data_IF_322444651584
#
_entry.id   IF_322444651584
#
_cell.length_a   1.000
_cell.length_b   1.000
_cell.length_c   1.000
_cell.angle_alpha   90.00
_cell.angle_beta   90.00
_cell.angle_gamma   90.00
#
_symmetry.space_group_name_H-M   'P 1'
#
loop_
_entity.id
_entity.type
_entity.pdbx_description
1 polymer ?
#
# COMPACT_ATOMS: atom_id res chain seq x y z
N UNK A 1 1.24 10.07 4.58
CA UNK A 1 1.60 11.75 4.61
C UNK A 1 3.13 11.10 4.93
N UNK A 2 3.70 10.78 6.23
CA UNK A 2 5.14 10.52 6.86
C UNK A 2 5.80 9.50 5.92
N UNK A 3 5.28 8.62 5.56
CA UNK A 3 6.18 7.97 4.53
C UNK A 3 6.25 8.60 3.19
N UNK A 4 5.47 9.50 2.52
CA UNK A 4 6.02 9.54 1.67
C UNK A 4 6.94 11.12 1.42
N UNK A 5 6.89 11.54 2.56
CA UNK A 5 7.73 12.62 2.95
C UNK A 5 9.28 12.13 2.89
N UNK A 6 9.29 11.19 3.99
CA UNK A 6 10.92 10.47 4.30
C UNK A 6 11.36 9.71 3.22
N UNK A 7 10.41 9.05 2.38
CA UNK A 7 11.24 8.62 1.18
C UNK A 7 11.22 9.01 -0.09
N UNK A 8 10.58 10.18 -0.08
CA UNK A 8 10.62 10.84 -1.70
C UNK A 8 11.55 12.82 -0.99
N UNK A 9 11.80 12.93 0.07
CA UNK A 9 12.65 14.15 0.61
C UNK A 9 13.85 14.70 -0.21
N UNK A 10 14.56 13.82 -0.75
CA UNK A 10 15.61 13.99 -1.88
C UNK A 10 14.98 14.78 -3.14
N UNK A 11 13.95 14.16 -3.93
CA UNK A 11 13.68 14.80 -4.51
C UNK A 11 13.22 16.02 -4.49
N UNK A 12 13.55 17.43 -5.61
CA UNK A 12 12.97 18.77 -5.62
C UNK A 12 12.75 18.85 -7.08
N UNK A 13 13.39 18.22 -8.08
CA UNK A 13 13.49 19.04 -9.24
C UNK A 13 12.33 18.80 -10.43
N UNK A 14 11.39 17.61 -9.73
CA UNK A 14 10.45 16.74 -10.38
C UNK A 14 9.39 16.34 -9.70
N UNK A 15 8.00 16.46 -10.61
CA UNK A 15 6.82 15.50 -9.81
C UNK A 15 7.36 14.31 -9.26
N UNK A 16 6.71 14.06 -8.36
CA UNK A 16 6.80 12.31 -7.41
C UNK A 16 5.82 11.52 -7.37
N UNK A 17 6.27 10.60 -8.32
CA UNK A 17 5.26 9.31 -8.80
C UNK A 17 5.18 8.67 -7.88
N UNK A 18 3.71 8.38 -7.40
CA UNK A 18 3.70 7.64 -6.03
C UNK A 18 2.45 6.08 -6.85
N UNK A 19 2.79 4.80 -6.23
CA UNK A 19 1.73 3.90 -7.00
C UNK A 19 1.45 3.35 -5.28
N UNK A 20 0.10 2.75 -5.74
CA UNK A 20 -0.56 2.22 -4.58
C UNK A 20 -1.75 0.68 -5.56
N UNK A 21 -1.14 -0.19 -5.03
CA UNK A 21 -1.50 -1.09 -5.90
C UNK A 21 -3.00 -1.83 -5.15
N UNK A 22 -3.12 -1.05 -3.91
CA UNK A 22 -4.24 -1.44 -3.74
C UNK A 22 -5.07 -0.53 -2.61
N UNK A 23 -5.81 0.84 -3.34
CA UNK A 23 -5.90 1.81 -2.79
C UNK A 23 -7.23 1.41 -1.96
N UNK A 24 -8.37 0.64 -1.71
CA UNK A 24 -9.02 0.31 -0.56
C UNK A 24 -9.96 1.45 -0.03
N UNK A 25 -9.89 1.97 0.95
CA UNK A 25 -11.00 2.92 1.42
C UNK A 25 -10.34 4.11 1.27
N UNK A 26 -9.03 4.36 0.94
CA UNK A 26 -8.19 5.37 -0.10
C UNK A 26 -7.61 6.65 1.25
N UNK A 27 -6.73 5.72 2.39
CA UNK A 27 -6.34 5.89 3.53
C UNK A 27 -4.62 6.67 2.67
N UNK A 28 -4.58 5.93 1.60
CA UNK A 28 -2.99 6.41 1.21
C UNK A 28 -3.17 7.45 0.10
N UNK A 29 -4.01 7.40 -0.55
CA UNK A 29 -4.23 8.72 -1.23
C UNK A 29 -4.34 10.07 -0.41
N UNK A 30 -5.29 9.91 0.77
CA UNK A 30 -5.41 10.63 1.56
C UNK A 30 -4.15 10.71 2.03
N UNK A 31 -2.92 10.40 2.18
CA UNK A 31 -2.16 10.97 2.68
C UNK A 31 -0.74 11.60 1.87
N UNK A 32 -1.14 11.44 0.73
CA UNK A 32 -0.43 12.17 -0.94
C UNK A 32 -1.07 13.15 -1.21
N UNK A 33 -2.23 13.71 -1.08
CA UNK A 33 -2.63 14.69 -1.05
C UNK A 33 -2.75 15.56 0.40
N UNK A 34 -2.24 15.42 1.48
CA UNK A 34 -1.93 15.94 2.52
C UNK A 34 -0.55 16.08 2.65
N UNK A 35 0.33 16.12 1.95
CA UNK A 35 1.72 16.10 2.00
C UNK A 35 1.45 17.95 1.67
N UNK A 36 2.23 18.91 2.20
CA UNK A 36 2.23 20.24 2.41
C UNK A 36 3.57 20.86 2.21
N UNK A 37 4.39 20.90 1.01
CA UNK A 37 5.57 21.16 1.08
C UNK A 37 5.21 22.05 -0.52
N UNK A 38 6.60 22.26 -1.35
CA UNK A 38 6.33 22.77 -2.66
C UNK A 38 6.88 21.67 -3.41
N UNK A 39 6.54 20.68 -3.29
CA UNK A 39 6.61 19.54 -4.22
C UNK A 39 5.53 18.60 -4.81
N UNK A 40 5.10 18.89 -6.17
CA UNK A 40 3.70 18.18 -6.23
C UNK A 40 3.96 16.42 -6.62
N UNK A 41 2.76 15.81 -5.71
CA UNK A 41 2.88 14.57 -6.02
C UNK A 41 2.03 13.99 -7.20
N UNK A 42 2.09 12.67 -7.45
CA UNK A 42 1.41 12.66 -8.34
C UNK A 42 0.97 10.90 -7.82
N UNK A 43 -0.08 10.54 -7.74
CA UNK A 43 -0.74 9.84 -7.16
C UNK A 43 -1.09 8.52 -8.31
N UNK A 44 -0.57 7.25 -8.09
CA UNK A 44 -1.75 6.46 -8.91
C UNK A 44 -1.78 5.29 -8.17
N UNK A 45 -3.35 4.85 -8.15
CA UNK A 45 -3.60 3.53 -7.58
C UNK A 45 -4.29 3.22 -8.39
N UNK A 46 -4.71 1.62 -7.81
CA UNK A 46 -5.80 0.92 -8.54
C UNK A 46 -6.59 0.21 -7.22
N UNK A 47 -7.50 -0.61 -7.56
CA UNK A 47 -8.37 -0.85 -6.85
C UNK A 47 -9.68 -1.94 -7.58
N UNK A 48 -10.09 -3.17 -7.58
CA UNK A 48 -11.16 -3.77 -8.37
C UNK A 48 -12.04 -3.68 -7.65
N UNK A 49 -12.49 -3.25 -7.00
CA UNK A 49 -13.83 -3.02 -6.49
C UNK A 49 -14.65 -1.92 -6.76
N UNK A 50 -15.56 -2.74 -8.15
CA UNK A 50 -16.41 -1.41 -8.41
C UNK A 50 -17.33 -0.72 -7.39
N UNK A 51 -17.54 -0.55 -6.17
CA UNK A 51 -18.12 0.04 -4.71
C UNK A 51 -18.06 1.41 -4.68
N UNK A 52 -16.71 1.64 -5.27
CA UNK A 52 -15.45 2.70 -5.11
C UNK A 52 -15.76 3.96 -6.14
N UNK A 53 -16.05 3.35 -7.42
CA UNK A 53 -16.42 4.12 -8.94
C UNK A 53 -17.84 4.27 -9.60
N UNK A 54 -17.82 5.76 -9.34
CA UNK A 54 -18.86 6.06 -10.06
C UNK A 54 -19.44 5.60 -11.41
N UNK A 55 -21.00 5.41 -12.09
CA UNK A 55 -21.04 5.28 -13.79
C UNK A 55 -20.70 6.13 -14.74
N UNK A 56 -20.46 8.00 -13.80
CA UNK A 56 -20.09 8.93 -14.67
C UNK A 56 -18.55 8.80 -14.59
N UNK A 57 -17.52 7.79 -13.97
CA UNK A 57 -16.67 8.38 -14.13
C UNK A 57 -16.16 8.91 -13.05
N UNK A 58 -16.50 9.41 -12.06
CA UNK A 58 -15.77 9.73 -10.60
C UNK A 58 -15.41 8.62 -9.63
N UNK A 59 -14.96 8.48 -8.85
CA UNK A 59 -15.06 8.00 -7.59
C UNK A 59 -14.68 8.26 -6.16
N UNK A 60 -14.90 7.51 -5.47
CA UNK A 60 -14.54 7.88 -3.58
C UNK A 60 -13.45 8.11 -3.86
N UNK A 61 -12.23 8.52 -4.47
CA UNK A 61 -10.75 8.40 -4.63
C UNK A 61 -11.02 10.39 -5.02
N UNK A 62 -11.51 10.40 -6.34
CA UNK A 62 -11.45 11.58 -7.25
C UNK A 62 -11.95 12.72 -6.07
N UNK A 63 -13.58 12.05 -5.30
CA UNK A 63 -13.78 13.13 -4.48
C UNK A 63 -12.99 13.74 -2.91
N UNK A 64 -12.22 12.42 -2.63
CA UNK A 64 -11.49 12.86 -1.60
C UNK A 64 -9.82 13.53 -2.19
N UNK A 65 -9.42 13.14 -2.89
CA UNK A 65 -8.55 13.73 -3.68
C UNK A 65 -8.62 15.47 -3.99
N UNK A 66 -9.90 15.52 -4.42
CA UNK A 66 -10.16 16.97 -4.50
C UNK A 66 -10.83 17.89 -3.95
N UNK A 67 -11.59 17.08 -2.88
CA UNK A 67 -11.63 17.89 -1.34
C UNK A 67 -10.43 18.33 -0.90
N UNK A 68 -9.13 17.33 -0.87
CA UNK A 68 -8.36 17.81 -0.14
C UNK A 68 -7.13 18.75 -0.69
N UNK A 69 -7.21 18.47 -2.20
CA UNK A 69 -6.27 19.68 -2.71
C UNK A 69 -7.29 20.83 -2.81
N UNK A 70 -8.54 21.30 -2.62
CA UNK A 70 -9.17 22.04 -2.54
C UNK A 70 -9.05 22.96 -1.16
N UNK A 71 -8.54 21.97 0.00
CA UNK A 71 -8.54 22.52 1.45
C UNK A 71 -7.61 22.69 1.55
N UNK A 72 -6.14 21.92 1.15
CA UNK A 72 -4.89 22.77 1.13
C UNK A 72 -4.81 23.85 0.18
N UNK A 73 -5.16 24.15 -0.65
CA UNK A 73 -5.06 25.50 -1.07
C UNK A 73 -5.27 27.03 -0.93
N UNK A 74 -6.53 26.47 -0.01
CA UNK A 74 -7.37 27.46 0.45
C UNK A 74 -6.78 27.91 1.87
N UNK A 75 -6.11 27.13 2.78
CA UNK A 75 -5.53 26.77 3.87
C UNK A 75 -3.78 27.74 3.61
N UNK A 76 -3.44 27.35 2.97
CA UNK A 76 -2.15 28.17 2.65
C UNK A 76 -2.07 28.37 0.50
N UNK A 77 -2.26 29.60 0.62
CA UNK A 77 -2.18 30.57 -0.80
C UNK A 77 -0.73 29.91 -1.25
N UNK A 78 0.35 30.39 -0.48
CA UNK A 78 1.78 30.27 -1.05
C UNK A 78 2.15 28.98 -1.65
N UNK A 79 1.27 27.68 -1.11
CA UNK A 79 1.58 26.28 -2.00
C UNK A 79 1.33 26.76 -3.22
N UNK A 80 1.63 26.81 -4.54
CA UNK A 80 1.30 26.72 -5.47
C UNK A 80 1.16 25.14 -6.39
N UNK A 81 1.22 24.39 -6.02
CA UNK A 81 1.41 22.93 -6.29
C UNK A 81 -0.09 22.15 -6.02
N UNK A 82 -0.85 21.60 -6.73
CA UNK A 82 -1.69 20.79 -6.59
C UNK A 82 -1.08 19.53 -6.88
N UNK A 83 -1.33 18.63 -5.90
CA UNK A 83 -1.39 17.20 -6.04
C UNK A 83 -2.09 16.43 -7.31
N UNK A 84 -1.47 15.59 -8.17
CA UNK A 84 -2.92 14.81 -9.06
C UNK A 84 -3.05 13.61 -9.05
N UNK A 85 -3.76 12.76 -9.24
CA UNK A 85 -4.24 11.31 -9.05
C UNK A 85 -4.64 10.48 -10.38
N UNK A 86 -4.44 9.55 -10.64
CA UNK A 86 -4.91 8.75 -11.55
C UNK A 86 -5.42 7.69 -10.98
N UNK A 87 -6.33 6.67 -11.01
CA UNK A 87 -7.40 5.80 -10.29
C UNK A 87 -7.77 4.48 -11.08
N UNK A 88 -7.29 3.27 -11.44
CA UNK A 88 -7.87 2.40 -12.27
C UNK A 88 -9.04 1.48 -11.34
N UNK A 89 -9.77 1.41 -12.20
CA UNK A 89 -10.78 0.36 -11.66
C UNK A 89 -10.52 -0.80 -12.10
N UNK A 90 -9.32 -1.89 -12.14
CA UNK A 90 -8.30 -2.81 -11.89
C UNK A 90 -7.67 -3.86 -11.11
N UNK A 91 -7.87 -4.96 -10.92
CA UNK A 91 -6.78 -5.59 -10.54
C UNK A 91 -5.38 -5.56 -10.25
N UNK A 92 -4.69 -5.31 -9.47
CA UNK A 92 -2.95 -4.82 -9.14
C UNK A 92 -2.19 -6.07 -10.28
N UNK A 93 -2.80 -7.30 -10.51
CA UNK A 93 -1.88 -7.93 -11.15
C UNK A 93 -2.24 -7.69 -12.30
N UNK A 94 -3.37 -7.49 -12.83
CA UNK A 94 -3.80 -7.43 -14.39
C UNK A 94 -3.73 -5.89 -14.85
N UNK A 95 -2.84 -5.23 -14.26
CA UNK A 95 -2.55 -3.50 -14.23
C UNK A 95 -1.79 -3.42 -15.70
N UNK A 96 -0.57 -4.30 -15.22
CA UNK A 96 0.35 -4.03 -16.60
C UNK A 96 -0.33 -4.48 -17.79
N UNK A 97 -1.37 -4.48 -18.24
CA UNK A 97 -2.09 -4.63 -19.53
C UNK A 97 -2.86 -3.15 -20.00
N UNK A 98 -3.10 -2.35 -18.94
CA UNK A 98 -3.67 -1.32 -19.20
C UNK A 98 -2.50 -0.08 -20.04
N UNK A 99 -2.81 0.62 -20.96
CA UNK A 99 -2.43 1.52 -21.87
C UNK A 99 -1.91 3.06 -21.29
N UNK A 100 -2.77 3.13 -20.41
CA UNK A 100 -2.83 4.45 -19.88
C UNK A 100 -1.82 3.77 -18.52
N UNK A 101 -2.08 2.75 -17.72
CA UNK A 101 -0.82 2.74 -16.76
C UNK A 101 0.89 2.52 -17.22
N UNK A 102 0.60 2.21 -18.05
CA UNK A 102 1.83 1.48 -19.31
C UNK A 102 3.02 2.78 -19.44
N UNK A 103 2.56 4.08 -19.22
CA UNK A 103 3.30 5.40 -19.32
C UNK A 103 3.96 5.71 -17.95
N UNK A 104 3.77 4.94 -17.52
CA UNK A 104 4.17 4.90 -15.70
C UNK A 104 5.85 4.23 -15.61
N UNK A 105 6.17 3.17 -16.47
CA UNK A 105 6.88 2.24 -16.57
C UNK A 105 7.80 2.36 -16.29
N UNK A 106 8.93 2.05 -15.12
CA UNK A 106 9.98 2.93 -14.33
C UNK A 106 9.83 4.06 -13.87
N UNK A 107 9.03 4.52 -13.80
CA UNK A 107 9.04 6.17 -13.43
C UNK A 107 8.41 6.18 -11.98
N UNK A 108 8.08 5.56 -11.49
CA UNK A 108 7.18 5.05 -9.88
C UNK A 108 8.58 5.29 -9.00
N UNK A 109 8.12 6.50 -7.95
CA UNK A 109 9.67 6.99 -7.12
C UNK A 109 9.20 5.67 -5.70
N UNK A 110 7.83 5.86 -5.56
CA UNK A 110 7.94 5.32 -4.29
C UNK A 110 6.48 3.88 -4.46
N UNK A 111 6.38 2.90 -4.46
CA UNK A 111 4.91 2.60 -3.89
C UNK A 111 4.96 2.12 -2.71
N UNK A 112 3.57 2.29 -2.43
CA UNK A 112 2.94 1.69 -0.90
C UNK A 112 1.90 1.47 -1.23
N UNK A 113 1.57 0.23 -0.07
CA UNK A 113 0.36 -0.45 0.04
C UNK A 113 0.04 -1.50 1.06
N UNK A 114 -0.67 -1.50 0.99
CA UNK A 114 -1.78 -3.22 2.20
C UNK A 114 -2.17 -3.60 1.26
N UNK A 115 -1.56 -4.80 0.45
CA UNK A 115 -2.42 -5.97 0.09
C UNK A 115 -3.45 -6.66 0.52
N UNK A 116 -5.03 -7.18 -0.14
CA UNK A 116 -5.32 -8.07 0.39
C UNK A 116 -4.64 -8.96 1.07
N UNK A 117 -4.91 -9.67 1.95
CA UNK A 117 -4.28 -10.83 3.16
C UNK A 117 -5.09 -12.15 2.88
N UNK A 118 -4.44 -12.71 1.82
CA UNK A 118 -5.18 -13.94 1.27
C UNK A 118 -6.78 -13.80 1.23
N UNK A 119 -7.68 -14.83 2.26
CA UNK A 119 -8.75 -14.80 2.48
C UNK A 119 -9.41 -14.12 3.75
N UNK A 120 -8.38 -13.35 4.54
CA UNK A 120 -8.62 -12.58 5.85
C UNK A 120 -9.62 -11.79 5.60
N UNK A 121 -9.91 -11.06 4.68
CA UNK A 121 -10.55 -9.80 4.72
C UNK A 121 -12.45 -9.89 2.86
N UNK A 122 -12.84 -9.73 3.02
CA UNK A 122 -13.64 -10.16 1.76
C UNK A 122 -14.19 -8.25 2.03
N UNK A 123 -13.54 -7.61 0.94
CA UNK A 123 -14.19 -6.19 0.77
C UNK A 123 -15.44 -6.06 0.31
N UNK A 124 -15.89 -6.99 -0.79
CA UNK A 124 -16.92 -6.99 -1.14
C UNK A 124 -17.55 -8.01 -2.14
N UNK A 125 -18.85 -8.47 -2.83
CA UNK A 125 -19.01 -9.83 -3.08
C UNK A 125 -18.55 -9.43 -4.32
N UNK A 126 -18.26 -9.22 -5.17
CA UNK A 126 -17.36 -8.95 -6.20
C UNK A 126 -16.78 -9.90 -6.49
N UNK A 127 -16.73 -10.51 -7.94
CA UNK A 127 -15.86 -11.62 -8.38
C UNK A 127 -14.70 -11.64 -8.76
N UNK A 128 -13.95 -9.83 -8.64
CA UNK A 128 -12.41 -9.51 -9.09
C UNK A 128 -12.18 -9.51 -7.84
N UNK A 129 -12.29 -9.94 -6.61
CA UNK A 129 -11.45 -9.92 -5.79
C UNK A 129 -10.71 -11.19 -5.54
N UNK A 130 -9.22 -10.36 -4.93
CA UNK A 130 -8.03 -11.52 -5.21
C UNK A 130 -8.55 -12.99 -4.24
N UNK A 131 -9.52 -12.65 -3.32
CA UNK A 131 -9.39 -13.94 -2.77
C UNK A 131 -10.33 -14.77 -3.24
N UNK A 132 -11.63 -14.54 -4.50
CA UNK A 132 -13.00 -15.20 -5.35
C UNK A 132 -11.36 -15.06 -6.41
N UNK A 133 -11.15 -14.89 -7.19
CA UNK A 133 -10.64 -15.03 -8.19
C UNK A 133 -9.00 -15.84 -8.08
N UNK A 134 -8.52 -15.97 -6.99
CA UNK A 134 -7.33 -16.99 -7.16
C UNK A 134 -7.13 -17.72 -5.90
N UNK A 135 -8.44 -17.69 -4.63
CA UNK A 135 -8.48 -17.99 -3.47
C UNK A 135 -8.60 -19.45 -3.43
N UNK A 136 -8.39 -20.68 -4.53
CA UNK A 136 -8.69 -21.73 -4.40
C UNK A 136 -8.04 -22.19 -3.71
N UNK A 137 -6.53 -21.78 -3.27
CA UNK A 137 -5.45 -22.28 -2.16
C UNK A 137 -4.52 -21.16 -1.94
N UNK A 138 -3.52 -20.88 -0.80
CA UNK A 138 -2.59 -19.91 -0.48
C UNK A 138 -1.73 -19.80 -2.02
N UNK A 139 -1.07 -21.06 -2.06
CA UNK A 139 -0.28 -21.08 -3.40
C UNK A 139 -0.93 -20.54 -4.82
N UNK A 140 -2.35 -20.90 -4.96
CA UNK A 140 -3.01 -19.83 -6.00
C UNK A 140 -3.10 -18.72 -5.79
N UNK A 141 -3.23 -18.39 -4.83
CA UNK A 141 -3.34 -16.98 -4.77
C UNK A 141 -1.94 -16.10 -4.64
N UNK A 142 -1.17 -16.81 -4.01
CA UNK A 142 0.52 -16.07 -4.08
C UNK A 142 0.64 -16.08 -5.61
N UNK A 143 0.80 -17.40 -6.59
CA UNK A 143 1.08 -16.72 -8.19
C UNK A 143 -0.02 -16.21 -9.00
N UNK A 144 -1.18 -16.09 -8.77
CA UNK A 144 -1.95 -15.66 -9.17
C UNK A 144 -2.24 -14.06 -9.08
N UNK A 145 -2.17 -13.81 -7.65
CA UNK A 145 -2.60 -12.40 -7.61
C UNK A 145 -0.89 -11.59 -6.67
N UNK A 146 0.04 -12.32 -6.27
CA UNK A 146 0.69 -11.87 -4.77
C UNK A 146 2.28 -11.38 -5.79
N UNK A 147 2.33 -12.71 -7.07
CA UNK A 147 3.25 -12.32 -7.56
C UNK A 147 3.36 -11.48 -8.80
N UNK A 148 1.99 -11.07 -9.21
CA UNK A 148 2.35 -10.59 -11.05
C UNK A 148 1.86 -9.13 -10.05
N UNK A 149 1.20 -8.73 -8.89
CA UNK A 149 1.41 -7.50 -8.42
C UNK A 149 2.65 -7.16 -7.70
N UNK A 150 3.61 -7.92 -7.13
CA UNK A 150 4.98 -7.21 -6.83
C UNK A 150 5.73 -7.14 -8.36
N UNK A 151 5.50 -8.39 -9.27
CA UNK A 151 6.22 -8.10 -10.77
C UNK A 151 6.04 -6.44 -11.17
N UNK A 152 4.55 -6.31 -11.19
CA UNK A 152 4.29 -5.06 -11.96
C UNK A 152 5.15 -3.64 -10.95
N UNK A 153 5.00 -3.92 -9.09
CA UNK A 153 5.71 -3.58 -8.14
C UNK A 153 6.98 -2.85 -8.47
N UNK A 154 7.52 -4.36 -8.78
CA UNK A 154 8.97 -3.95 -9.18
C UNK A 154 9.58 -3.42 -10.91
N UNK A 155 9.44 -3.49 -11.80
CA UNK A 155 9.23 -3.13 -12.80
C UNK A 155 8.74 -1.90 -13.47
N UNK A 156 7.58 -1.59 -12.61
CA UNK A 156 7.64 0.08 -12.86
C UNK A 156 7.80 1.21 -11.88
N UNK A 157 8.76 0.59 -11.00
CA UNK A 157 9.43 0.85 -9.61
C UNK A 157 10.72 1.23 -10.24
N UNK A 158 11.36 2.55 -10.48
CA UNK A 158 12.71 3.23 -11.04
C UNK A 158 13.94 2.74 -10.22
N UNK A 159 15.07 2.44 -10.98
CA UNK A 159 16.21 2.65 -10.46
C UNK A 159 16.22 3.49 -9.13
N UNK A 160 16.47 3.06 -7.74
CA UNK A 160 16.65 3.84 -6.79
C UNK A 160 15.52 3.89 -5.88
N UNK A 161 14.43 3.47 -6.45
CA UNK A 161 12.77 3.79 -5.87
C UNK A 161 12.74 2.91 -4.73
N UNK A 162 11.86 3.30 -3.95
CA UNK A 162 11.28 2.23 -2.67
C UNK A 162 9.84 2.02 -2.84
N UNK A 163 9.94 1.16 -2.59
CA UNK A 163 8.70 -0.41 -2.42
C UNK A 163 8.32 -0.89 -0.81
N UNK A 164 7.22 0.07 -0.27
CA UNK A 164 7.10 -0.31 1.14
C UNK A 164 5.57 -1.75 1.01
N UNK A 165 5.69 -2.21 1.32
CA UNK A 165 5.30 -3.38 1.51
C UNK A 165 4.09 -3.46 3.03
N UNK A 166 2.93 -3.06 3.23
CA UNK A 166 2.63 -3.00 4.25
C UNK A 166 1.81 -4.82 4.62
N UNK A 167 2.09 -5.75 5.09
CA UNK A 167 1.49 -7.19 5.15
C UNK A 167 2.78 -8.24 6.38
N UNK A 168 1.32 -8.70 6.80
CA UNK A 168 1.96 -9.70 7.85
C UNK A 168 1.67 -11.48 7.58
N UNK A 169 2.23 -12.00 7.71
CA UNK A 169 1.64 -13.55 8.19
C UNK A 169 -0.04 -14.02 8.91
N UNK A 170 -0.31 -14.90 8.37
CA UNK A 170 -1.55 -15.11 8.87
C UNK A 170 -2.07 -16.50 9.36
N UNK A 171 -3.03 -16.77 10.27
CA UNK A 171 -2.86 -17.75 11.11
C UNK A 171 -4.62 -18.22 10.46
N UNK A 172 -3.90 -19.60 9.53
CA UNK A 172 -5.01 -20.04 9.28
C UNK A 172 -5.19 -21.72 10.06
N UNK A 173 -6.56 -21.89 10.57
CA UNK A 173 -6.35 -23.30 10.99
C UNK A 173 -4.99 -23.81 11.66
N UNK A 174 -4.48 -23.24 12.60
CA UNK A 174 -3.29 -22.74 13.73
C UNK A 174 -1.95 -23.53 12.72
N UNK A 175 -1.87 -23.06 11.39
CA UNK A 175 -0.65 -23.03 10.73
C UNK A 175 -0.61 -21.26 10.09
N UNK A 176 1.01 -21.01 10.50
CA UNK A 176 1.21 -19.61 9.72
C UNK A 176 1.30 -19.85 8.31
N UNK A 177 0.77 -18.89 7.20
CA UNK A 177 0.89 -18.47 5.65
C UNK A 177 1.93 -17.40 5.98
N UNK A 178 3.21 -18.27 5.59
CA UNK A 178 4.88 -16.98 5.18
C UNK A 178 4.27 -15.73 4.25
N UNK A 179 3.30 -15.09 4.20
CA UNK A 179 2.97 -13.98 3.28
C UNK A 179 4.36 -13.02 3.34
N UNK A 180 5.08 -12.63 4.33
CA UNK A 180 6.31 -12.18 4.96
C UNK A 180 6.96 -12.81 3.57
N UNK A 181 7.66 -13.48 4.12
CA UNK A 181 8.89 -14.28 3.70
C UNK A 181 8.44 -14.54 2.05
N UNK A 182 7.27 -15.05 1.79
CA UNK A 182 7.33 -14.77 0.12
C UNK A 182 7.50 -13.81 -0.74
N UNK A 183 6.53 -12.54 -0.46
CA UNK A 183 7.05 -11.05 -0.61
C UNK A 183 8.27 -10.94 -0.71
N UNK A 184 9.24 -11.39 0.28
CA UNK A 184 10.98 -10.89 0.57
C UNK A 184 11.18 -11.81 -0.79
N UNK A 185 11.52 -12.90 -0.81
CA UNK A 185 11.74 -14.24 -2.03
C UNK A 185 11.84 -13.29 -2.78
N UNK A 186 10.28 -13.38 -3.71
CA UNK A 186 9.40 -12.87 -4.77
C UNK A 186 10.37 -11.31 -5.24
N UNK A 187 10.60 -10.53 -4.26
CA UNK A 187 10.83 -9.18 -4.88
C UNK A 187 12.35 -9.30 -5.02
N UNK A 188 13.51 -9.94 -4.15
CA UNK A 188 14.20 -10.81 -4.29
C UNK A 188 14.90 -11.37 -5.58
N UNK A 189 13.94 -12.19 -6.11
CA UNK A 189 14.07 -13.10 -7.40
C UNK A 189 14.36 -11.63 -8.29
N UNK A 190 13.31 -10.73 -8.73
CA UNK A 190 13.17 -9.52 -9.48
C UNK A 190 14.60 -8.15 -9.28
N UNK A 191 15.05 -8.76 -8.43
CA UNK A 191 16.57 -7.67 -8.14
C UNK A 191 15.90 -6.47 -7.27
N UNK A 192 14.41 -6.58 -6.31
CA UNK A 192 14.49 -5.35 -5.56
C UNK A 192 15.23 -6.02 -4.38
N UNK A 193 15.82 -5.23 -3.60
CA UNK A 193 16.38 -5.72 -2.35
C UNK A 193 15.81 -5.36 -0.61
N UNK A 194 15.46 -6.13 -0.22
CA UNK A 194 15.04 -6.10 1.21
C UNK A 194 16.07 -5.26 2.05
N UNK A 195 15.83 -4.20 2.67
CA UNK A 195 16.63 -3.34 3.50
C UNK A 195 16.57 -3.14 4.75
N UNK A 196 15.06 -2.88 5.58
CA UNK A 196 14.98 -3.28 6.88
C UNK A 196 13.34 -3.22 7.08
N UNK A 197 12.72 -3.22 8.10
CA UNK A 197 11.58 -3.47 8.59
C UNK A 197 10.92 -2.21 9.57
N UNK A 198 10.03 -1.84 9.25
CA UNK A 198 9.25 -0.47 9.98
C UNK A 198 8.07 -1.16 11.05
N UNK A 199 8.10 -0.76 11.87
CA UNK A 199 6.91 -1.06 12.84
C UNK A 199 5.79 -0.08 12.71
N UNK A 200 4.46 -0.72 12.60
CA UNK A 200 3.63 0.46 12.95
C UNK A 200 2.41 0.40 13.49
N UNK A 201 3.46 0.90 14.63
CA UNK A 201 2.62 1.33 16.46
C UNK A 201 1.16 0.87 15.84
N UNK A 202 -0.09 0.36 16.34
CA UNK A 202 -1.58 0.28 16.30
C UNK A 202 -2.00 0.23 17.74
N UNK A 203 -2.73 1.59 18.12
CA UNK A 203 -3.38 1.84 19.54
C UNK A 203 -4.62 0.77 19.74
N UNK A 204 -4.77 0.04 20.57
CA UNK A 204 -5.39 -0.78 21.38
C UNK A 204 -6.84 -0.01 21.26
N UNK A 205 -7.79 -0.91 20.80
CA UNK A 205 -9.16 -0.71 21.46
C UNK A 205 -9.22 -0.54 23.19
N UNK A 206 -10.02 0.13 23.37
CA UNK A 206 -10.25 -0.40 25.01
C UNK A 206 -10.54 -1.67 25.79
N UNK A 207 -10.49 -2.00 26.47
CA UNK A 207 -10.65 -2.88 26.98
C UNK A 207 -9.66 -4.38 26.71
N UNK A 208 -9.02 -4.17 24.93
CA UNK A 208 -8.49 -5.11 24.58
C UNK A 208 -7.24 -5.61 25.84
N UNK A 209 -7.29 -6.69 26.27
CA UNK A 209 -5.92 -7.30 27.23
C UNK A 209 -4.81 -7.68 25.83
N UNK A 210 -3.90 -6.99 25.63
CA UNK A 210 -2.84 -7.80 24.92
C UNK A 210 -2.20 -8.53 25.72
N UNK A 211 -1.55 -8.50 26.80
CA UNK A 211 -0.34 -9.54 27.63
C UNK A 211 -1.71 -10.31 28.46
N UNK A 212 -0.69 -11.64 28.09
CA UNK A 212 -1.19 -12.98 29.35
C UNK A 212 -1.00 -12.66 30.44
N UNK A 213 -1.82 -13.47 31.78
CA UNK A 213 -1.17 -13.55 32.51
C UNK A 213 0.46 -13.95 33.40
N UNK A 214 1.03 -14.12 32.46
CA UNK A 214 2.53 -14.21 32.74
C UNK A 214 3.04 -12.88 31.87
N UNK A 215 2.61 -11.89 32.17
CA UNK A 215 2.93 -10.70 31.66
C UNK A 215 3.60 -10.61 29.97
N UNK A 216 3.85 -11.53 29.13
CA UNK A 216 3.73 -11.73 27.96
C UNK A 216 2.79 -11.27 26.53
N UNK A 217 3.46 -10.60 25.88
CA UNK A 217 2.41 -10.20 24.39
C UNK A 217 1.61 -11.59 24.08
N UNK A 218 0.13 -11.95 23.59
CA UNK A 218 -0.56 -12.86 23.40
C UNK A 218 -0.18 -13.02 21.82
N UNK A 219 0.43 -12.52 21.14
CA UNK A 219 0.49 -12.68 19.54
C UNK A 219 1.79 -12.37 19.36
N UNK A 220 2.09 -12.69 18.09
CA UNK A 220 3.18 -12.75 17.41
C UNK A 220 3.36 -10.77 17.12
N UNK A 221 4.18 -10.15 16.41
CA UNK A 221 3.65 -8.71 15.98
C UNK A 221 3.61 -7.88 17.64
N UNK A 222 4.14 -7.27 18.22
CA UNK A 222 4.38 -6.73 19.51
C UNK A 222 5.58 -6.28 19.41
N UNK A 223 5.53 -4.63 19.84
CA UNK A 223 6.88 -3.74 20.23
C UNK A 223 6.09 -3.10 21.46
N UNK A 224 7.72 -3.25 22.12
CA UNK A 224 7.35 -2.07 23.48
C UNK A 224 7.74 -0.73 23.38
N UNK A 225 6.81 0.17 23.67
CA UNK A 225 7.02 1.49 23.40
C UNK A 225 6.10 2.60 25.13
N UNK A 226 7.12 3.29 25.17
CA UNK A 226 7.19 3.65 26.39
C UNK A 226 6.34 2.83 27.68
N UNK A 227 6.99 1.65 27.84
CA UNK A 227 6.64 0.35 28.75
C UNK A 227 5.37 0.22 28.65
N UNK A 228 4.73 0.34 27.32
CA UNK A 228 3.39 -0.47 26.96
C UNK A 228 3.95 -1.37 25.82
N UNK A 229 3.38 -2.65 26.07
CA UNK A 229 3.35 -3.56 24.64
C UNK A 229 1.98 -2.81 23.58
N UNK A 230 2.75 -2.32 22.35
CA UNK A 230 1.56 -2.26 21.16
C UNK A 230 1.57 -3.34 20.33
N UNK A 231 0.31 -3.51 20.02
CA UNK A 231 0.69 -4.58 18.74
C UNK A 231 1.02 -3.38 17.19
N UNK A 232 1.85 -4.20 16.37
CA UNK A 232 2.27 -3.36 14.96
C UNK A 232 1.95 -4.29 13.78
N UNK A 233 1.76 -3.49 13.03
CA UNK A 233 1.56 -4.08 11.36
C UNK A 233 3.13 -4.16 10.63
N UNK A 234 4.07 -4.83 9.98
CA UNK A 234 4.91 -4.97 9.57
C UNK A 234 5.04 -3.78 8.17
N UNK A 235 5.93 -3.35 8.20
CA UNK A 235 5.75 -2.31 6.34
C UNK A 235 7.27 -2.82 6.02
N UNK A 236 7.84 -3.45 4.59
CA UNK A 236 8.92 -4.16 4.44
C UNK A 236 9.38 -2.78 3.67
N UNK A 237 10.59 -2.48 4.25
CA UNK A 237 11.27 -1.84 2.98
C UNK A 237 12.21 -2.17 2.01
N UNK A 238 11.93 -2.22 0.46
CA UNK A 238 12.71 -2.73 -0.41
C UNK A 238 13.03 -1.16 -1.09
N UNK A 239 14.77 -1.83 -2.11
CA UNK A 239 14.96 -0.48 -2.66
C UNK A 239 15.10 -1.42 -4.22
N UNK A 240 15.37 -1.05 -4.93
CA UNK A 240 15.35 -0.81 -6.52
C UNK A 240 16.90 -0.29 -6.42
N UNK A 241 17.93 -1.25 -7.18
CA UNK A 241 19.38 -1.16 -7.47
C UNK A 241 19.21 -0.26 -8.66
#
# INVERSE_FOLDING_TARGET
KYLYERFTNHIKDRPIKIYDPSSGWGGRILGAMSVRDDRTLHYIGTDPNPDNFNPDGSSRYSDLADFYNTKTYRSNPFFSSTHTYEVFQLGSEEIQYDKDFQKHRGEIDVVFTSPPYFNREAYSEDENQSYKKYGSSYESWRDGFLRPTLSTCAEWLRPGGYLLWNIADILIKGEYLPLEQDSIDILGELGVEYKYKLKMALEGMPGQNRVGEDGKPKCKNFCQVNDRYLKYEPIFVFRKA
#
